data_IF_242597736984
#
_entry.id   IF_242597736984
#
_cell.length_a   1.000
_cell.length_b   1.000
_cell.length_c   1.000
_cell.angle_alpha   90.00
_cell.angle_beta   90.00
_cell.angle_gamma   90.00
#
_symmetry.space_group_name_H-M   'P 1'
#
loop_
_entity.id
_entity.type
_entity.pdbx_description
1 polymer ?
#
# COMPACT_ATOMS: atom_id res chain seq x y z
N UNK A 1 -0.31 -19.16 7.94
CA UNK A 1 0.56 -18.06 7.79
C UNK A 1 1.67 -19.04 6.68
N UNK A 2 1.87 -18.91 5.75
CA UNK A 2 2.94 -19.62 4.81
C UNK A 2 4.13 -19.15 4.77
N UNK A 3 4.33 -17.59 5.43
CA UNK A 3 6.16 -16.98 5.81
C UNK A 3 6.50 -16.20 4.66
N UNK A 4 5.49 -16.01 3.64
CA UNK A 4 5.90 -14.78 2.78
C UNK A 4 5.97 -13.85 3.15
N UNK A 5 7.23 -12.93 2.71
CA UNK A 5 7.47 -11.54 2.68
C UNK A 5 7.63 -11.08 2.16
N UNK A 6 6.97 -9.29 2.57
CA UNK A 6 6.30 -8.59 1.30
C UNK A 6 6.63 -7.37 1.63
N UNK A 7 7.63 -6.43 0.80
CA UNK A 7 7.60 -4.82 0.84
C UNK A 7 6.47 -4.24 0.57
N UNK A 8 6.23 -3.23 1.55
CA UNK A 8 5.09 -2.18 1.31
C UNK A 8 6.04 -0.30 1.28
N UNK A 9 5.78 -0.12 0.29
CA UNK A 9 6.40 1.34 0.27
C UNK A 9 6.03 2.63 0.48
N UNK A 10 5.68 3.45 1.16
CA UNK A 10 4.79 4.84 1.52
C UNK A 10 5.38 5.85 1.47
N UNK A 11 5.44 6.73 0.42
CA UNK A 11 6.38 7.69 0.26
C UNK A 11 5.02 9.14 0.29
N UNK A 12 5.41 9.85 1.17
CA UNK A 12 4.62 11.50 1.84
C UNK A 12 5.31 12.34 1.03
N UNK A 13 4.82 13.34 0.29
CA UNK A 13 5.02 14.90 -0.06
C UNK A 13 4.26 16.22 -0.02
N UNK A 14 4.57 17.15 0.69
CA UNK A 14 3.89 18.13 1.26
C UNK A 14 3.41 18.58 -0.57
N UNK A 15 1.99 18.64 -0.44
CA UNK A 15 1.25 19.32 -1.78
C UNK A 15 0.52 20.73 -1.64
N UNK A 16 0.41 21.20 -2.48
CA UNK A 16 -0.95 22.19 -2.01
C UNK A 16 -2.13 22.23 -1.12
N UNK A 17 -1.99 22.77 -0.20
CA UNK A 17 -3.35 21.95 1.03
C UNK A 17 -3.55 21.09 1.53
N UNK A 18 -2.52 19.86 1.42
CA UNK A 18 -2.34 18.91 1.90
C UNK A 18 -1.05 17.96 1.54
N UNK A 19 -1.10 16.54 1.72
CA UNK A 19 -0.15 15.76 1.65
C UNK A 19 -0.19 15.13 -0.12
N UNK A 20 0.50 14.84 -1.08
CA UNK A 20 0.08 13.44 -1.74
C UNK A 20 0.75 12.20 -1.52
N UNK A 21 0.28 11.23 -1.09
CA UNK A 21 0.59 9.66 -0.57
C UNK A 21 1.35 8.51 -1.84
N UNK A 22 2.17 8.47 -2.11
CA UNK A 22 2.61 7.48 -3.15
C UNK A 22 2.34 6.41 -2.32
N UNK A 23 1.61 4.76 -2.83
CA UNK A 23 1.36 3.85 -1.87
C UNK A 23 2.41 2.20 -3.37
N UNK A 24 3.37 1.65 -2.52
CA UNK A 24 3.86 0.88 -3.38
C UNK A 24 4.19 -0.66 -2.53
N UNK A 25 3.66 -1.50 -3.10
CA UNK A 25 3.62 -3.06 -2.28
C UNK A 25 3.99 -3.91 -3.44
N UNK A 26 5.03 -4.84 -2.96
CA UNK A 26 5.78 -6.07 -4.00
C UNK A 26 5.56 -7.45 -3.03
N UNK A 27 5.11 -8.36 -2.98
CA UNK A 27 5.93 -9.83 -3.02
C UNK A 27 7.67 -10.33 -3.42
N UNK A 28 7.78 -10.77 -2.15
CA UNK A 28 9.42 -11.01 -2.43
C UNK A 28 9.16 -12.40 -2.93
N UNK A 29 8.47 -13.07 -3.37
CA UNK A 29 8.09 -14.78 -3.35
C UNK A 29 8.49 -15.30 -4.88
N UNK A 30 7.62 -14.12 -5.58
CA UNK A 30 7.73 -14.35 -7.34
C UNK A 30 6.85 -15.30 -7.81
N UNK A 31 5.72 -14.67 -8.59
CA UNK A 31 5.29 -15.03 -9.80
C UNK A 31 3.89 -14.38 -10.27
N UNK A 32 2.87 -14.51 -9.46
CA UNK A 32 1.74 -13.52 -9.07
C UNK A 32 1.30 -13.52 -7.70
N UNK A 33 0.24 -12.40 -7.28
CA UNK A 33 -0.05 -11.99 -5.66
C UNK A 33 -1.17 -12.32 -5.94
N UNK A 34 -2.44 -12.54 -6.93
CA UNK A 34 -3.56 -12.71 -7.18
C UNK A 34 -4.23 -11.87 -6.82
N UNK A 35 -3.66 -10.22 -7.06
CA UNK A 35 -4.53 -9.49 -6.36
C UNK A 35 -3.96 -8.74 -5.04
N UNK A 36 -3.38 -9.60 -3.81
CA UNK A 36 -3.03 -9.20 -2.64
C UNK A 36 -2.45 -8.16 -2.18
N UNK A 37 -1.65 -7.56 -3.40
CA UNK A 37 -0.84 -6.26 -3.30
C UNK A 37 -2.13 -4.78 -3.28
N UNK A 38 -2.48 -5.10 -4.71
CA UNK A 38 -3.81 -4.13 -4.95
C UNK A 38 -5.20 -4.09 -3.84
N UNK A 39 -5.40 -4.99 -3.12
CA UNK A 39 -6.07 -5.34 -2.14
C UNK A 39 -5.61 -4.78 -0.59
N UNK A 40 -4.07 -4.48 -0.61
CA UNK A 40 -3.59 -4.24 0.33
C UNK A 40 -3.29 -2.43 0.48
N UNK A 41 -3.23 -2.15 -1.13
CA UNK A 41 -3.17 -0.78 -1.37
C UNK A 41 -4.47 -0.02 -0.92
N UNK A 42 -5.32 -0.62 -1.46
CA UNK A 42 -6.71 -0.11 -1.06
C UNK A 42 -7.18 0.07 0.24
N UNK A 43 -7.19 -0.98 0.95
CA UNK A 43 -7.02 -1.22 2.66
C UNK A 43 -6.37 0.13 2.92
N UNK A 44 -5.29 0.30 2.74
CA UNK A 44 -4.44 1.43 3.01
C UNK A 44 -4.79 2.58 3.16
N UNK A 45 -5.46 2.93 1.99
CA UNK A 45 -5.61 4.34 1.37
C UNK A 45 -7.49 4.61 1.98
N UNK A 46 -8.97 3.71 1.88
CA UNK A 46 -9.27 3.36 2.72
C UNK A 46 -9.50 3.82 4.34
N UNK A 47 -8.38 3.10 5.09
CA UNK A 47 -8.20 3.75 6.67
C UNK A 47 -7.75 4.89 6.34
N UNK A 48 -6.94 5.12 5.32
CA UNK A 48 -6.93 7.02 5.68
C UNK A 48 -7.43 8.19 4.93
N UNK A 49 -8.61 7.67 4.58
CA UNK A 49 -9.90 8.67 4.04
C UNK A 49 -10.62 8.64 4.98
N UNK A 50 -10.88 7.61 5.90
CA UNK A 50 -12.15 7.74 6.97
C UNK A 50 -11.11 8.55 8.01
N UNK A 51 -11.87 10.07 8.34
CA UNK A 51 -11.65 10.90 8.95
C UNK A 51 -12.86 10.83 10.03
N UNK A 52 -13.25 9.98 11.34
CA UNK A 52 -13.96 10.63 11.94
C UNK A 52 -14.34 12.10 12.28
#
# INVERSE_FOLDING_TARGET
WFGFKDDVVIRIVSSNGGSRVDVRSVSRVGRSDVGSNAERIRAFLAAMGTQE
#
